data_IF_323077819013
#
_entry.id   IF_323077819013
#
_cell.length_a   1.000
_cell.length_b   1.000
_cell.length_c   1.000
_cell.angle_alpha   90.00
_cell.angle_beta   90.00
_cell.angle_gamma   90.00
#
_symmetry.space_group_name_H-M   'P 1'
#
loop_
_entity.id
_entity.type
_entity.pdbx_description
1 polymer ?
#
# COMPACT_ATOMS: atom_id res chain seq x y z
N UNK A 1 18.15 -4.88 -11.27
CA UNK A 1 17.40 -3.49 -11.55
C UNK A 1 16.75 -3.06 -10.52
N UNK A 2 16.85 -1.55 -10.36
CA UNK A 2 16.07 -0.90 -8.80
C UNK A 2 14.84 -0.06 -10.37
N UNK A 3 13.61 -0.02 -9.75
CA UNK A 3 12.65 1.07 -10.60
C UNK A 3 12.84 2.00 -10.06
N UNK A 4 12.94 3.20 -10.92
CA UNK A 4 12.95 4.70 -10.38
C UNK A 4 11.71 4.84 -9.86
N UNK A 5 11.46 4.75 -8.76
CA UNK A 5 10.11 5.08 -7.85
C UNK A 5 9.88 6.88 -7.90
N UNK A 6 8.76 7.04 -7.87
CA UNK A 6 7.86 8.32 -8.08
C UNK A 6 7.31 8.56 -6.33
N UNK A 7 7.07 9.40 -6.09
CA UNK A 7 6.31 10.11 -5.18
C UNK A 7 5.41 10.91 -5.45
N UNK A 8 3.79 10.41 -5.20
CA UNK A 8 2.47 11.81 -5.93
C UNK A 8 2.11 11.71 -4.22
N UNK A 9 2.27 13.56 -4.34
CA UNK A 9 1.18 13.97 -3.24
C UNK A 9 0.07 13.95 -3.99
N UNK A 10 -1.31 13.38 -3.25
CA UNK A 10 -2.39 13.33 -3.99
C UNK A 10 -3.87 14.54 -2.85
N UNK A 11 -4.05 15.40 -3.72
CA UNK A 11 -5.55 15.90 -3.20
C UNK A 11 -6.16 15.62 -1.59
N UNK A 12 -6.40 14.35 -1.59
CA UNK A 12 -6.66 13.76 -0.41
C UNK A 12 -5.69 14.17 1.17
N UNK A 13 -4.36 14.09 0.77
CA UNK A 13 -3.16 14.46 1.61
C UNK A 13 -2.41 13.14 1.82
N UNK A 14 -2.77 11.96 0.91
CA UNK A 14 -1.96 10.98 0.51
C UNK A 14 -1.01 11.25 -0.39
N UNK A 15 0.15 10.43 0.29
CA UNK A 15 1.68 10.14 -0.23
C UNK A 15 1.59 8.81 -1.06
N UNK A 16 1.53 8.62 -2.05
CA UNK A 16 2.07 7.08 -2.42
C UNK A 16 3.62 7.12 -3.14
N UNK A 17 4.15 6.19 -3.44
CA UNK A 17 5.34 6.09 -3.94
C UNK A 17 5.00 4.45 -4.85
N UNK A 18 5.46 4.60 -6.46
CA UNK A 18 4.84 4.16 -7.09
C UNK A 18 5.87 3.97 -8.64
N UNK A 19 5.78 3.26 -9.45
CA UNK A 19 6.39 3.49 -10.83
C UNK A 19 5.02 4.10 -11.90
N UNK A 20 6.29 4.89 -12.23
CA UNK A 20 5.15 5.73 -13.66
C UNK A 20 5.35 5.71 -15.04
N UNK A 21 4.72 5.24 -15.45
CA UNK A 21 5.03 4.85 -17.25
C UNK A 21 4.14 5.98 -17.69
N UNK A 22 4.37 6.69 -18.85
CA UNK A 22 4.18 7.44 -19.61
C UNK A 22 2.78 6.78 -20.36
N UNK A 23 1.62 7.29 -20.25
CA UNK A 23 0.51 7.17 -20.84
C UNK A 23 0.51 8.30 -21.88
N UNK A 24 -0.05 7.60 -23.19
CA UNK A 24 -0.71 9.27 -23.89
C UNK A 24 -1.51 9.94 -23.64
N UNK A 25 -2.58 9.25 -22.80
CA UNK A 25 -3.38 10.21 -22.57
C UNK A 25 -3.28 11.55 -21.50
N UNK A 26 -3.50 12.29 -22.01
CA UNK A 26 -3.09 13.97 -21.21
C UNK A 26 -3.64 14.17 -19.68
N UNK A 27 -4.72 13.18 -19.62
CA UNK A 27 -5.74 13.65 -18.09
C UNK A 27 -5.91 12.46 -17.09
N UNK A 28 -4.40 11.48 -17.26
CA UNK A 28 -4.61 10.36 -16.39
C UNK A 28 -2.97 10.13 -16.38
N UNK A 29 -2.72 9.46 -15.33
CA UNK A 29 -1.16 9.00 -15.32
C UNK A 29 -1.35 7.67 -14.75
N UNK A 30 -0.58 6.21 -15.50
CA UNK A 30 -0.98 5.30 -14.93
C UNK A 30 0.55 4.72 -13.96
N UNK A 31 0.07 4.19 -13.07
CA UNK A 31 0.63 3.64 -12.06
C UNK A 31 0.71 2.44 -11.53
N UNK A 32 2.18 2.17 -11.51
CA UNK A 32 2.71 0.55 -11.03
C UNK A 32 2.53 0.29 -9.72
N UNK A 33 1.91 -1.10 -9.09
CA UNK A 33 2.54 -1.02 -8.01
C UNK A 33 2.38 0.03 -6.75
N UNK A 34 1.39 0.95 -6.47
CA UNK A 34 1.67 2.01 -5.98
C UNK A 34 1.12 1.88 -4.21
N UNK A 35 1.97 1.96 -3.05
CA UNK A 35 2.37 1.58 -2.27
C UNK A 35 1.83 3.23 -1.10
N UNK A 36 0.90 3.17 0.10
CA UNK A 36 0.90 4.10 0.37
C UNK A 36 1.67 4.60 1.69
N UNK A 37 2.90 5.60 1.94
CA UNK A 37 3.54 5.96 2.61
C UNK A 37 2.79 6.67 4.13
N UNK A 38 3.56 5.61 5.31
CA UNK A 38 2.85 5.86 5.91
C UNK A 38 4.09 6.16 7.11
N UNK A 39 4.20 7.82 7.60
CA UNK A 39 5.34 8.30 8.74
C UNK A 39 5.00 8.09 9.46
N UNK A 40 5.50 7.79 11.00
CA UNK A 40 5.06 8.51 12.30
C UNK A 40 6.39 8.99 13.16
N UNK A 41 5.89 10.02 13.54
CA UNK A 41 7.04 10.29 14.38
C UNK A 41 7.89 9.55 15.52
N UNK A 42 9.06 9.61 15.68
CA UNK A 42 9.51 8.27 16.98
C UNK A 42 10.43 9.52 17.76
N UNK A 43 10.50 8.94 19.38
CA UNK A 43 11.05 9.69 19.45
C UNK A 43 12.82 8.40 20.16
N UNK A 44 13.79 8.73 20.06
CA UNK A 44 15.07 8.71 20.69
C UNK A 44 15.35 8.20 21.83
N UNK A 45 16.16 7.57 22.29
CA UNK A 45 16.43 6.97 24.30
C UNK A 45 17.30 8.59 24.09
N UNK A 46 17.86 9.00 23.28
CA UNK A 46 18.43 10.16 23.67
C UNK A 46 17.84 11.71 23.31
N UNK A 47 16.73 11.57 23.21
CA UNK A 47 15.88 12.32 23.03
C UNK A 47 15.75 13.36 21.57
N UNK A 48 16.35 12.68 20.94
CA UNK A 48 16.11 13.12 19.38
C UNK A 48 14.68 12.54 18.94
N UNK A 49 14.41 12.74 17.75
CA UNK A 49 13.18 12.62 17.27
C UNK A 49 13.57 12.25 15.82
N UNK A 50 13.49 10.90 15.44
CA UNK A 50 13.11 10.52 14.11
C UNK A 50 11.55 9.86 13.00
N UNK A 51 11.90 9.39 12.55
CA UNK A 51 10.39 9.15 11.55
C UNK A 51 10.68 7.44 11.66
N UNK A 52 9.21 7.01 11.79
CA UNK A 52 9.17 5.44 11.38
C UNK A 52 8.66 5.37 9.99
N UNK A 53 9.09 4.90 8.78
CA UNK A 53 8.11 4.72 7.75
C UNK A 53 7.88 3.06 7.38
N UNK A 54 6.58 3.22 7.24
CA UNK A 54 6.02 2.10 6.59
C UNK A 54 5.41 2.27 5.38
N UNK A 55 5.39 0.70 4.39
CA UNK A 55 4.44 1.23 2.88
C UNK A 55 3.55 -0.07 3.07
N UNK A 56 2.45 0.29 2.43
CA UNK A 56 1.46 -0.97 2.58
C UNK A 56 0.44 -0.28 1.36
N UNK A 57 0.04 -1.55 0.57
CA UNK A 57 -0.61 -1.42 -0.57
C UNK A 57 -1.98 -0.44 -0.62
N UNK A 58 -1.71 0.77 -1.83
CA UNK A 58 -2.34 1.41 -1.61
C UNK A 58 -4.15 1.24 -2.09
N UNK A 59 -4.44 0.06 -2.95
CA UNK A 59 -5.72 -0.57 -2.92
C UNK A 59 -5.37 -2.05 -3.16
N UNK A 60 -6.12 -2.48 -2.29
CA UNK A 60 -6.42 -3.33 -1.38
C UNK A 60 -7.32 -4.43 -2.63
N UNK A 61 -6.98 -6.00 -2.55
CA UNK A 61 -7.83 -6.79 -3.24
C UNK A 61 -8.04 -6.52 -4.29
N UNK A 62 -7.39 -5.89 -5.43
CA UNK A 62 -7.65 -5.99 -6.38
C UNK A 62 -6.25 -6.74 -7.60
N UNK A 63 -7.01 -7.37 -8.96
CA UNK A 63 -6.18 -8.58 -9.35
C UNK A 63 -5.45 -7.46 -10.77
N UNK A 64 -5.32 -6.65 -10.30
CA UNK A 64 -4.33 -5.76 -11.27
C UNK A 64 -3.16 -4.64 -9.99
N UNK A 65 -2.41 -4.51 -10.96
CA UNK A 65 -1.31 -3.81 -10.11
C UNK A 65 -1.14 -2.58 -10.62
N UNK A 66 -1.56 -2.44 -12.30
CA UNK A 66 -1.59 -0.79 -12.33
C UNK A 66 -3.04 0.11 -12.34
N UNK A 67 -3.01 1.30 -11.99
CA UNK A 67 -3.95 2.01 -12.12
C UNK A 67 -4.10 3.64 -12.48
N UNK A 68 -4.95 4.01 -12.98
CA UNK A 68 -5.01 5.55 -13.70
C UNK A 68 -5.34 6.06 -12.58
N UNK A 69 -4.64 7.53 -12.24
CA UNK A 69 -4.76 7.92 -11.79
C UNK A 69 -5.42 9.70 -12.60
N UNK A 70 -5.83 10.35 -12.55
CA UNK A 70 -6.21 11.72 -13.10
C UNK A 70 -5.40 12.32 -12.42
N UNK A 71 -4.90 13.47 -13.46
CA UNK A 71 -4.06 14.19 -13.38
C UNK A 71 -4.57 15.00 -12.17
N UNK A 72 -5.62 15.69 -11.94
CA UNK A 72 -6.56 16.67 -11.26
C UNK A 72 -6.45 15.93 -9.77
N UNK A 73 -6.14 14.78 -9.22
CA UNK A 73 -5.94 14.59 -8.21
C UNK A 73 -4.71 14.36 -7.72
N UNK A 74 -3.62 14.90 -8.33
CA UNK A 74 -2.22 14.80 -8.21
C UNK A 74 -1.93 16.87 -7.51
N UNK A 75 -1.16 16.54 -6.56
CA UNK A 75 -0.64 18.24 -6.36
C UNK A 75 1.02 18.28 -6.74
N UNK A 76 1.49 17.24 -6.48
CA UNK A 76 3.00 16.89 -6.87
C UNK A 76 3.51 15.60 -7.31
N UNK A 77 4.57 15.77 -7.95
CA UNK A 77 5.49 14.13 -8.78
C UNK A 77 6.44 14.64 -8.27
N UNK A 78 7.24 13.93 -7.78
CA UNK A 78 8.71 14.14 -7.24
C UNK A 78 9.16 12.45 -6.95
N UNK A 79 11.37 12.72 -7.33
CA UNK A 79 11.87 11.39 -7.30
C UNK A 79 11.51 10.63 -6.07
N UNK A 80 11.65 9.46 -5.75
CA UNK A 80 11.74 9.28 -4.41
C UNK A 80 13.35 9.36 -4.18
N UNK A 81 13.71 9.14 -2.79
CA UNK A 81 15.49 8.98 -2.05
C UNK A 81 15.69 7.98 -2.91
N UNK A 82 17.26 7.85 -2.16
CA UNK A 82 17.52 6.32 -2.82
C UNK A 82 17.42 5.47 -1.71
N UNK A 83 17.45 5.69 -0.11
CA UNK A 83 16.40 4.94 0.62
C UNK A 83 15.31 4.82 0.85
N UNK A 84 14.45 5.23 0.08
CA UNK A 84 12.93 4.72 -0.20
C UNK A 84 12.68 4.24 -1.06
N UNK A 85 13.60 4.61 -2.64
CA UNK A 85 13.37 3.37 -3.55
C UNK A 85 13.81 1.90 -3.52
N UNK A 86 15.25 2.03 -2.54
CA UNK A 86 15.97 0.40 -2.28
C UNK A 86 14.39 0.11 -0.85
N UNK A 87 13.49 0.72 -0.38
CA UNK A 87 12.79 0.21 1.13
C UNK A 87 11.82 -0.32 -0.16
N UNK A 88 11.35 0.25 -1.54
CA UNK A 88 10.27 0.16 -1.97
C UNK A 88 10.42 -1.17 -3.22
N UNK A 89 11.61 -1.37 -3.83
CA UNK A 89 12.12 -2.06 -4.07
C UNK A 89 11.62 -3.19 -3.75
N UNK A 90 12.49 -3.26 -2.24
CA UNK A 90 12.32 -4.77 -1.34
C UNK A 90 11.10 -4.88 -1.18
N UNK A 91 9.89 -4.11 -0.69
CA UNK A 91 8.72 -4.38 -0.55
C UNK A 91 7.81 -4.87 -1.86
N UNK A 92 7.98 -4.64 -2.92
CA UNK A 92 7.54 -5.46 -3.87
C UNK A 92 7.64 -6.71 -4.46
N UNK A 93 9.23 -7.14 -4.02
CA UNK A 93 9.71 -8.18 -4.29
C UNK A 93 9.35 -9.31 -3.43
N UNK A 94 8.81 -8.74 -2.04
CA UNK A 94 8.64 -9.62 -0.80
C UNK A 94 6.43 -9.92 -1.30
N UNK A 95 6.32 -9.25 -1.67
CA UNK A 95 4.63 -8.95 -1.68
C UNK A 95 4.74 -10.08 -3.16
N UNK A 96 5.66 -9.90 -4.11
CA UNK A 96 5.99 -10.71 -5.28
C UNK A 96 6.07 -11.72 -4.64
N UNK A 97 6.53 -12.48 -3.79
CA UNK A 97 6.84 -13.74 -3.39
C UNK A 97 5.83 -14.39 -2.78
N UNK A 98 5.27 -13.17 -1.74
CA UNK A 98 3.80 -14.02 -0.78
C UNK A 98 2.81 -14.28 -1.60
N UNK A 99 2.57 -13.37 -3.05
CA UNK A 99 1.29 -13.94 -3.54
C UNK A 99 1.50 -14.85 -4.31
N UNK A 100 2.82 -15.80 -4.74
CA UNK A 100 3.22 -16.83 -5.44
C UNK A 100 3.23 -18.34 -4.60
N UNK A 101 3.50 -17.83 -3.22
CA UNK A 101 3.08 -18.46 -1.90
C UNK A 101 1.80 -19.06 -1.41
N UNK A 102 1.00 -18.24 -1.72
CA UNK A 102 -0.60 -17.91 -1.62
C UNK A 102 -1.33 -19.38 -1.82
N UNK A 103 -1.88 -19.92 -0.88
CA UNK A 103 -2.48 -21.14 -1.43
C UNK A 103 -3.84 -20.59 -1.29
N UNK A 104 -5.08 -20.79 -2.62
CA UNK A 104 -5.75 -19.73 -2.14
C UNK A 104 -6.69 -21.47 -1.23
N UNK A 105 -7.75 -21.17 -0.48
CA UNK A 105 -8.41 -21.86 0.27
C UNK A 105 -9.45 -22.77 -0.37
N UNK A 106 -9.76 -23.57 -0.35
CA UNK A 106 -10.70 -24.52 -0.61
C UNK A 106 -12.25 -23.52 -0.57
N UNK A 107 -13.54 -24.28 -1.49
CA UNK A 107 -14.36 -23.71 -0.97
C UNK A 107 -14.71 -24.28 0.45
N UNK A 108 -14.95 -25.73 0.94
CA UNK A 108 -14.99 -26.04 2.45
C UNK A 108 -14.22 -24.69 3.65
N UNK A 109 -13.04 -24.53 3.34
CA UNK A 109 -12.16 -23.74 3.70
C UNK A 109 -12.88 -22.24 3.95
N UNK A 110 -12.79 -21.97 2.96
CA UNK A 110 -13.95 -20.21 2.74
C UNK A 110 -15.01 -20.21 3.86
N UNK A 111 -15.89 -21.61 3.64
CA UNK A 111 -17.31 -21.44 4.66
C UNK A 111 -16.88 -21.39 6.00
N UNK A 112 -15.82 -22.22 6.50
CA UNK A 112 -15.10 -22.26 7.84
C UNK A 112 -15.47 -20.68 8.24
N UNK A 113 -13.85 -20.05 7.20
CA UNK A 113 -13.61 -18.97 7.11
C UNK A 113 -14.62 -17.56 7.77
N UNK A 114 -15.45 -17.65 6.87
CA UNK A 114 -16.66 -17.15 7.09
C UNK A 114 -17.91 -17.15 8.09
N UNK A 115 -17.48 -18.73 8.81
CA UNK A 115 -18.20 -18.54 10.16
C UNK A 115 -17.49 -18.50 11.14
N UNK A 116 -15.98 -17.98 11.23
CA UNK A 116 -15.16 -17.87 12.28
C UNK A 116 -15.88 -16.34 12.45
N UNK A 117 -15.41 -15.75 11.29
CA UNK A 117 -15.42 -13.93 11.26
C UNK A 117 -16.74 -13.69 11.62
N UNK A 118 -17.79 -14.23 11.27
CA UNK A 118 -19.04 -14.11 12.14
C UNK A 118 -19.31 -14.20 13.43
N UNK A 119 -19.03 -15.11 13.98
CA UNK A 119 -18.99 -15.73 15.64
C UNK A 119 -17.76 -15.05 16.17
N UNK A 120 -16.76 -14.10 15.54
CA UNK A 120 -15.74 -13.70 16.17
C UNK A 120 -17.13 -11.90 16.34
N UNK A 121 -17.59 -11.46 15.27
CA UNK A 121 -17.89 -10.29 15.08
C UNK A 121 -19.05 -9.94 15.93
N UNK A 122 -20.06 -11.30 16.50
CA UNK A 122 -20.59 -11.50 17.47
C UNK A 122 -20.34 -11.11 18.66
N UNK A 123 -19.46 -11.64 19.14
CA UNK A 123 -18.35 -11.47 20.51
C UNK A 123 -17.94 -10.18 20.55
N UNK A 124 -17.12 -9.37 19.58
CA UNK A 124 -17.08 -7.96 19.74
C UNK A 124 -17.60 -7.36 19.61
N UNK A 125 -18.91 -7.49 19.06
CA UNK A 125 -20.29 -6.81 19.63
C UNK A 125 -21.21 -7.15 20.68
N UNK A 126 -21.11 -8.01 21.15
CA UNK A 126 -21.63 -8.36 22.30
C UNK A 126 -20.82 -7.41 23.73
N UNK A 127 -19.37 -7.22 23.83
CA UNK A 127 -18.49 -6.78 24.58
C UNK A 127 -18.27 -5.22 23.94
N UNK A 128 -18.65 -4.45 23.21
CA UNK A 128 -18.93 -3.60 22.63
C UNK A 128 -20.14 -2.69 23.90
N UNK A 129 -21.44 -3.43 24.52
CA UNK A 129 -22.51 -3.64 24.87
C UNK A 129 -21.92 -3.55 26.52
N UNK A 130 -21.37 -3.62 26.91
CA UNK A 130 -20.87 -3.56 28.06
C UNK A 130 -20.03 -2.53 28.54
#
# INVERSE_FOLDING_TARGET
>A
MSVDAKILKLTSGEEIVCAVSNNPDNAHIVVAHPMKIYSRPKVTIDGGMSESLSLHRWIHFSDTENFEVPKSQILTITNSSIGLNKFYDYCIQRMKKEDKELVYPTDEELDEIELEEEYNDFFDYSDTIH
#
